data_IF_976874221019
#
_entry.id   IF_976874221019
#
_cell.length_a   1.000
_cell.length_b   1.000
_cell.length_c   1.000
_cell.angle_alpha   90.00
_cell.angle_beta   90.00
_cell.angle_gamma   90.00
#
_symmetry.space_group_name_H-M   'P 1'
#
loop_
_entity.id
_entity.type
_entity.pdbx_description
1 polymer ?
#
# COMPACT_ATOMS: atom_id res chain seq x y z
N UNK A 1 17.60 -2.09 -1.79
CA UNK A 1 18.80 -1.72 -0.89
C UNK A 1 17.64 -1.49 0.02
N UNK A 2 18.32 -1.75 1.54
CA UNK A 2 17.57 -1.59 3.00
C UNK A 2 17.88 -0.22 3.07
N UNK A 3 16.87 0.67 3.19
CA UNK A 3 17.31 1.89 3.82
C UNK A 3 16.92 1.95 5.29
N UNK A 4 18.01 1.31 6.13
CA UNK A 4 17.49 1.89 7.63
C UNK A 4 17.01 2.96 8.48
N UNK A 5 15.83 2.93 7.86
CA UNK A 5 14.76 4.04 8.96
C UNK A 5 14.79 3.23 10.51
N UNK A 6 15.35 3.19 11.08
CA UNK A 6 15.35 3.34 12.74
C UNK A 6 13.91 3.99 12.80
N UNK A 7 12.86 3.58 13.43
CA UNK A 7 11.82 4.40 13.73
C UNK A 7 11.85 4.43 15.58
N UNK A 8 12.53 5.99 16.29
CA UNK A 8 13.07 6.48 17.20
C UNK A 8 11.68 7.18 17.56
N UNK A 9 10.58 7.42 17.21
CA UNK A 9 9.56 8.12 17.76
C UNK A 9 8.27 8.08 17.12
N UNK A 10 6.98 8.67 18.24
CA UNK A 10 5.76 8.63 17.35
C UNK A 10 5.49 9.30 15.98
N UNK A 11 5.93 10.51 15.61
CA UNK A 11 6.36 11.55 14.26
C UNK A 11 6.78 10.73 13.21
N UNK A 12 7.90 9.66 13.31
CA UNK A 12 8.66 9.10 12.37
C UNK A 12 7.55 7.53 12.31
N UNK A 13 6.73 7.38 13.12
CA UNK A 13 5.95 6.21 13.10
C UNK A 13 5.03 6.85 12.30
N UNK A 14 4.13 7.91 12.48
CA UNK A 14 3.14 8.44 11.87
C UNK A 14 3.51 8.98 10.53
N UNK A 15 4.53 9.35 10.17
CA UNK A 15 4.80 9.59 9.31
C UNK A 15 5.00 8.18 7.91
N UNK A 16 5.69 7.51 8.42
CA UNK A 16 5.36 6.04 8.06
C UNK A 16 4.11 5.56 7.26
N UNK A 17 3.17 5.62 8.69
CA UNK A 17 1.78 5.38 8.50
C UNK A 17 0.94 6.02 7.48
N UNK A 18 1.20 7.40 7.31
CA UNK A 18 0.80 8.48 6.34
C UNK A 18 1.45 7.76 5.08
N UNK A 19 2.70 7.61 4.70
CA UNK A 19 3.43 6.71 3.51
C UNK A 19 2.57 5.51 2.75
N UNK A 20 1.91 4.81 3.94
CA UNK A 20 1.40 3.30 3.58
C UNK A 20 -0.15 4.04 2.79
N UNK A 21 -1.08 5.13 3.68
CA UNK A 21 -2.24 5.36 3.72
C UNK A 21 -1.91 6.48 1.97
N UNK A 22 -0.67 6.76 1.55
CA UNK A 22 -0.71 7.24 0.31
C UNK A 22 -0.90 5.79 -0.45
N UNK A 23 0.26 5.51 -0.72
CA UNK A 23 0.60 3.74 -1.40
C UNK A 23 -0.54 3.25 -2.00
N UNK A 24 -1.75 3.03 -0.47
CA UNK A 24 -3.10 2.24 -0.62
C UNK A 24 -3.76 3.22 -1.74
N UNK A 25 -3.99 4.68 -1.68
CA UNK A 25 -4.84 5.62 -2.49
C UNK A 25 -4.77 5.59 -3.79
N UNK A 26 -3.19 5.27 -4.28
CA UNK A 26 -2.41 5.62 -5.56
C UNK A 26 -3.09 3.84 -5.67
N UNK A 27 -2.62 3.04 -5.23
CA UNK A 27 -3.41 1.77 -5.60
C UNK A 27 -5.43 1.49 -5.94
N UNK A 28 -6.01 1.82 -5.03
CA UNK A 28 -7.79 2.54 -5.40
C UNK A 28 -8.14 3.41 -6.36
N UNK A 29 -7.02 4.18 -6.68
CA UNK A 29 -7.05 5.44 -7.82
C UNK A 29 -6.89 4.64 -9.06
N UNK A 30 -5.71 3.90 -9.29
CA UNK A 30 -5.53 3.06 -10.43
C UNK A 30 -6.35 2.47 -10.39
N UNK A 31 -6.76 1.56 -9.73
CA UNK A 31 -7.96 0.37 -9.70
C UNK A 31 -9.52 1.18 -10.37
N UNK A 32 -9.20 2.23 -10.36
CA UNK A 32 -10.96 2.89 -10.52
C UNK A 32 -10.38 3.50 -12.42
N UNK A 33 -9.26 3.94 -12.55
CA UNK A 33 -8.73 4.11 -13.54
C UNK A 33 -9.29 3.52 -14.62
N UNK A 34 -8.64 2.45 -14.18
CA UNK A 34 -8.30 1.22 -15.57
C UNK A 34 -9.76 0.80 -15.47
N UNK A 35 -10.56 0.58 -14.79
CA UNK A 35 -12.52 0.28 -14.65
C UNK A 35 -12.87 1.46 -16.09
N UNK A 36 -12.75 2.04 -15.43
CA UNK A 36 -13.50 3.92 -16.44
C UNK A 36 -12.64 3.58 -17.80
N UNK A 37 -11.84 3.85 -17.92
CA UNK A 37 -10.43 3.64 -19.35
C UNK A 37 -10.53 2.40 -20.20
N UNK A 38 -11.52 1.36 -19.87
CA UNK A 38 -11.44 0.06 -20.73
C UNK A 38 -13.02 -0.36 -20.83
N UNK A 39 -13.79 0.09 -20.28
CA UNK A 39 -15.19 -0.12 -20.01
C UNK A 39 -16.30 -0.97 -19.85
N UNK A 40 -17.07 -1.17 -19.55
CA UNK A 40 -18.09 -2.29 -19.31
C UNK A 40 -17.60 -3.47 -20.15
N UNK A 41 -17.68 -3.27 -21.58
CA UNK A 41 -17.42 -4.38 -22.43
C UNK A 41 -16.12 -5.05 -22.78
N UNK A 42 -15.29 -4.43 -22.39
CA UNK A 42 -13.58 -4.57 -23.01
C UNK A 42 -13.00 -5.26 -21.88
N UNK A 43 -13.28 -5.63 -20.34
CA UNK A 43 -12.46 -6.23 -19.31
C UNK A 43 -13.29 -7.51 -19.16
N UNK A 44 -12.19 -8.23 -19.19
CA UNK A 44 -12.62 -9.91 -18.33
C UNK A 44 -13.42 -9.62 -17.03
N UNK A 45 -14.40 -10.49 -17.08
CA UNK A 45 -14.84 -10.67 -15.44
C UNK A 45 -14.05 -10.60 -14.31
N UNK A 46 -13.33 -11.54 -14.30
CA UNK A 46 -12.16 -11.70 -13.54
C UNK A 46 -11.43 -10.85 -13.17
N UNK A 47 -10.64 -9.65 -13.80
CA UNK A 47 -10.35 -8.27 -14.26
C UNK A 47 -10.95 -7.38 -13.51
N UNK A 48 -12.04 -7.04 -13.50
CA UNK A 48 -12.77 -6.41 -13.29
C UNK A 48 -13.24 -6.62 -11.65
N UNK A 49 -13.66 -8.08 -11.36
CA UNK A 49 -13.61 -8.37 -9.51
C UNK A 49 -12.16 -8.19 -9.22
N UNK A 50 -11.26 -8.43 -9.61
CA UNK A 50 -9.69 -8.19 -9.16
C UNK A 50 -9.63 -6.33 -8.77
N UNK A 51 -9.78 -5.88 -9.87
CA UNK A 51 -9.81 -4.37 -9.60
C UNK A 51 -10.61 -3.78 -8.71
N UNK A 52 -11.69 -4.26 -8.59
CA UNK A 52 -13.05 -3.51 -7.97
C UNK A 52 -12.28 -4.35 -6.20
N UNK A 53 -11.74 -5.46 -6.17
CA UNK A 53 -11.49 -6.08 -4.86
C UNK A 53 -10.20 -4.93 -4.16
N UNK A 54 -9.33 -4.96 -5.06
CA UNK A 54 -8.35 -4.01 -4.84
C UNK A 54 -9.14 -2.82 -4.50
N UNK A 55 -9.68 -2.45 -4.91
CA UNK A 55 -10.36 -1.26 -4.29
C UNK A 55 -11.08 -0.66 -3.22
N UNK A 56 -11.36 -1.59 -3.17
CA UNK A 56 -12.10 -1.86 -1.78
C UNK A 56 -11.39 -2.34 -0.77
N UNK A 57 -10.16 -3.19 -0.41
CA UNK A 57 -9.31 -3.82 0.10
C UNK A 57 -8.64 -2.58 0.42
N UNK A 58 -7.60 -2.13 -0.46
CA UNK A 58 -7.11 -0.20 -0.33
C UNK A 58 -7.56 1.15 0.76
N UNK A 59 -8.99 0.41 0.40
CA UNK A 59 -9.70 1.36 1.30
C UNK A 59 -9.67 1.17 2.68
N UNK A 60 -10.05 0.09 3.09
CA UNK A 60 -10.01 -0.76 3.99
C UNK A 60 -8.80 -0.67 5.26
N UNK A 61 -7.93 -0.83 4.27
CA UNK A 61 -6.15 -0.36 4.39
C UNK A 61 -6.17 0.90 5.12
N UNK A 62 -6.59 1.78 4.34
CA UNK A 62 -6.61 3.48 4.86
C UNK A 62 -7.25 3.75 6.02
N UNK A 63 -8.44 3.01 6.25
CA UNK A 63 -9.21 3.27 7.50
C UNK A 63 -8.49 2.55 8.69
N UNK A 64 -7.90 1.81 8.53
CA UNK A 64 -6.93 0.89 9.51
C UNK A 64 -5.97 1.77 10.16
N UNK A 65 -4.95 1.98 8.84
CA UNK A 65 -4.24 3.21 9.06
C UNK A 65 -3.86 4.16 10.05
N UNK A 66 -5.28 4.80 9.30
CA UNK A 66 -5.62 6.28 9.98
C UNK A 66 -6.43 6.60 11.12
N UNK A 67 -6.75 4.95 11.56
CA UNK A 67 -7.48 4.79 12.91
C UNK A 67 -6.00 4.25 13.97
N UNK A 68 -4.53 3.87 13.85
CA UNK A 68 -3.79 4.11 14.41
C UNK A 68 -3.25 5.41 14.19
N UNK A 69 -3.41 6.19 13.06
CA UNK A 69 -2.50 7.59 13.22
C UNK A 69 -2.94 8.59 14.38
N UNK A 70 -4.34 8.20 14.59
CA UNK A 70 -5.25 9.16 15.76
C UNK A 70 -5.07 8.72 16.76
N UNK A 71 -4.34 7.61 17.24
CA UNK A 71 -4.20 7.07 18.68
C UNK A 71 -2.85 7.57 18.55
N UNK A 72 -1.58 8.29 17.86
CA UNK A 72 -0.18 8.51 18.23
C UNK A 72 -0.44 10.18 18.50
N UNK A 73 -1.43 10.73 18.35
CA UNK A 73 -2.03 11.75 18.82
C UNK A 73 -0.16 13.04 18.03
N UNK A 74 -0.24 13.10 17.19
CA UNK A 74 0.56 13.38 15.88
C UNK A 74 -0.35 14.69 15.03
N UNK A 75 0.76 15.85 15.08
CA UNK A 75 -0.20 16.91 13.52
C UNK A 75 -0.29 15.70 12.18
N UNK A 76 -1.22 16.17 11.23
CA UNK A 76 -1.20 15.15 10.28
C UNK A 76 -0.16 15.99 9.55
N UNK A 77 0.55 15.43 8.44
CA UNK A 77 1.63 16.11 7.39
C UNK A 77 0.69 16.31 6.15
N UNK A 78 0.65 17.53 5.62
CA UNK A 78 -0.02 17.68 4.41
C UNK A 78 -0.16 17.09 3.09
N UNK A 79 -0.73 16.01 2.35
CA UNK A 79 -0.93 15.06 1.61
C UNK A 79 0.29 15.70 0.10
N UNK A 80 0.06 16.77 -0.07
CA UNK A 80 1.41 17.34 -1.27
C UNK A 80 2.96 16.81 -0.91
N UNK A 81 3.05 16.92 0.09
CA UNK A 81 4.30 16.70 1.16
C UNK A 81 4.36 15.26 0.99
N UNK A 82 3.35 14.54 1.38
CA UNK A 82 3.64 12.82 1.05
C UNK A 82 3.45 12.23 -0.03
N UNK A 83 2.85 12.62 -1.57
CA UNK A 83 2.69 12.19 -2.79
C UNK A 83 4.17 12.40 -3.16
N UNK A 84 5.05 13.75 -3.09
CA UNK A 84 6.12 13.69 -3.44
C UNK A 84 7.05 12.52 -2.66
N UNK A 85 6.89 12.45 -1.51
CA UNK A 85 8.21 11.26 -0.91
C UNK A 85 7.72 10.27 -1.56
N UNK A 86 6.36 9.20 -2.08
CA UNK A 86 6.06 8.14 -2.73
C UNK A 86 6.32 8.45 -4.13
N UNK A 87 6.18 9.34 -5.04
CA UNK A 87 6.75 9.54 -6.05
C UNK A 87 7.98 9.33 -6.22
N UNK A 88 9.19 9.61 -5.15
CA UNK A 88 10.57 9.71 -5.23
C UNK A 88 11.03 8.08 -4.76
N UNK A 89 10.58 7.57 -4.08
CA UNK A 89 10.82 6.02 -3.35
C UNK A 89 10.13 5.09 -4.39
N UNK A 90 8.66 4.73 -4.98
CA UNK A 90 7.74 4.26 -5.24
C UNK A 90 7.75 4.15 -6.52
N UNK A 91 7.58 5.84 -7.28
CA UNK A 91 7.02 6.24 -8.24
C UNK A 91 8.14 5.91 -9.61
N UNK A 92 8.91 4.94 -9.86
CA UNK A 92 10.13 4.72 -10.27
C UNK A 92 9.21 4.12 -12.22
N UNK A 93 8.17 3.43 -11.76
CA UNK A 93 7.27 3.24 -13.35
C UNK A 93 6.31 3.97 -13.75
N UNK A 94 7.01 4.64 -14.98
CA UNK A 94 5.69 6.05 -15.25
C UNK A 94 4.83 5.04 -16.18
N UNK A 95 3.44 5.72 -16.11
CA UNK A 95 2.30 5.04 -17.13
C UNK A 95 2.59 4.86 -18.59
N UNK A 96 3.79 5.17 -18.92
CA UNK A 96 4.07 4.77 -20.37
C UNK A 96 4.79 3.26 -20.48
N UNK A 97 5.32 2.87 -19.32
CA UNK A 97 6.20 1.40 -19.20
C UNK A 97 4.91 0.39 -19.13
N UNK A 98 3.63 0.51 -19.05
CA UNK A 98 2.67 -0.89 -18.57
C UNK A 98 1.88 -1.24 -19.25
N UNK A 99 2.81 -2.33 -20.04
CA UNK A 99 1.84 -3.27 -21.47
C UNK A 99 0.55 -3.58 -20.62
N UNK A 100 -0.10 -3.56 -19.50
CA UNK A 100 -0.76 -4.38 -18.78
C UNK A 100 -1.63 -4.08 -17.74
N UNK A 101 -2.90 -3.48 -17.69
CA UNK A 101 -3.60 -3.60 -16.56
C UNK A 101 -3.18 -4.16 -15.48
N UNK A 102 -3.03 -5.67 -15.68
CA UNK A 102 -2.38 -6.52 -14.19
C UNK A 102 -0.74 -6.88 -14.40
N UNK A 103 -0.15 -6.29 -14.82
CA UNK A 103 1.32 -6.11 -14.82
C UNK A 103 1.41 -4.22 -13.74
N UNK A 104 0.10 -3.78 -13.88
CA UNK A 104 0.07 -2.47 -13.29
C UNK A 104 -0.13 -2.39 -11.59
N UNK A 105 -1.57 -3.74 -11.85
CA UNK A 105 -1.87 -4.15 -10.51
C UNK A 105 -0.70 -4.43 -9.66
N UNK A 106 0.31 -5.71 -10.18
CA UNK A 106 0.90 -6.60 -9.49
C UNK A 106 1.98 -5.29 -9.07
N UNK A 107 2.42 -3.95 -9.97
CA UNK A 107 3.60 -3.54 -9.40
C UNK A 107 3.29 -2.80 -8.29
N UNK A 108 1.89 -2.07 -7.52
CA UNK A 108 0.80 -1.82 -7.23
C UNK A 108 1.40 -2.40 -5.41
N UNK A 109 0.61 -3.73 -5.57
CA UNK A 109 0.92 -5.01 -4.56
C UNK A 109 1.97 -4.91 -3.80
N UNK A 110 2.80 -5.44 -4.58
CA UNK A 110 3.83 -5.45 -4.38
C UNK A 110 5.04 -4.48 -4.00
N UNK A 111 4.51 -3.21 -4.25
CA UNK A 111 4.97 -2.03 -3.64
C UNK A 111 4.55 -1.62 -2.31
N UNK A 112 2.90 -1.97 -1.93
CA UNK A 112 2.67 -1.65 -0.21
C UNK A 112 3.16 -3.53 0.16
N UNK A 113 3.25 -4.20 -0.57
CA UNK A 113 3.35 -5.68 0.10
C UNK A 113 4.99 -5.11 0.81
N UNK A 114 6.26 -4.35 0.24
CA UNK A 114 7.19 -4.52 0.27
C UNK A 114 7.25 -3.05 1.38
N UNK A 115 6.43 -2.21 1.09
CA UNK A 115 6.75 -0.79 2.47
C UNK A 115 6.43 -1.50 3.68
N UNK A 116 5.02 -2.40 4.11
CA UNK A 116 4.62 -3.10 5.21
C UNK A 116 5.74 -3.92 5.48
N UNK A 117 6.37 -4.86 4.93
CA UNK A 117 7.88 -5.91 5.30
C UNK A 117 8.54 -4.51 5.70
N UNK A 118 9.32 -3.58 5.12
CA UNK A 118 10.38 -2.49 5.93
C UNK A 118 9.79 -1.76 6.85
N UNK A 119 8.67 -1.71 6.93
CA UNK A 119 8.06 -0.69 8.16
C UNK A 119 8.06 -1.86 9.41
N UNK A 120 7.73 -3.26 9.58
CA UNK A 120 7.93 -4.33 10.15
C UNK A 120 8.79 -4.75 10.86
N UNK A 121 9.69 -4.26 9.99
CA UNK A 121 11.37 -4.63 10.29
C UNK A 121 12.08 -3.63 11.11
N UNK A 122 11.47 -2.43 10.53
CA UNK A 122 12.20 -0.95 11.13
C UNK A 122 11.33 -0.64 12.94
N UNK A 123 10.09 -1.24 12.64
CA UNK A 123 9.90 -0.75 14.03
C UNK A 123 9.77 -2.45 15.24
N UNK A 124 10.19 -3.76 14.70
CA UNK A 124 11.01 -4.94 15.80
C UNK A 124 12.60 -4.15 15.47
N UNK A 125 13.49 -3.76 14.73
CA UNK A 125 14.56 -3.14 15.04
C UNK A 125 14.72 -2.37 16.03
N UNK A 126 13.43 -1.49 16.23
CA UNK A 126 13.34 0.04 17.16
C UNK A 126 13.24 -0.29 19.13
N UNK A 127 13.71 -0.03 19.75
CA UNK A 127 14.25 0.50 21.10
C UNK A 127 13.59 1.42 21.81
N UNK A 128 12.59 2.23 20.53
CA UNK A 128 11.91 3.42 20.83
C UNK A 128 10.30 2.77 21.55
N UNK A 129 10.24 3.52 22.52
CA UNK A 129 8.85 3.52 22.98
C UNK A 129 7.96 4.58 22.24
N UNK A 130 6.62 3.72 21.49
CA UNK A 130 5.74 4.61 20.99
C UNK A 130 5.03 4.53 21.97
N UNK A 131 3.48 5.54 22.06
CA UNK A 131 2.27 5.77 22.70
C UNK A 131 1.46 5.03 22.32
N UNK A 132 1.45 4.25 21.55
CA UNK A 132 0.57 2.93 21.18
C UNK A 132 0.98 1.69 21.70
N UNK A 133 0.20 0.09 21.70
CA UNK A 133 0.83 -0.34 22.00
C UNK A 133 1.41 -1.51 20.70
N UNK A 134 2.76 -1.91 20.90
CA UNK A 134 3.69 -2.23 19.70
C UNK A 134 3.08 -3.28 19.71
N UNK A 135 2.43 -4.66 19.89
CA UNK A 135 1.98 -5.63 19.69
C UNK A 135 0.94 -5.74 18.61
N UNK A 136 0.06 -4.70 19.03
CA UNK A 136 -1.39 -4.12 18.36
C UNK A 136 -0.78 -3.74 16.92
N UNK A 137 0.14 -2.56 16.91
CA UNK A 137 0.37 -1.88 15.84
C UNK A 137 1.29 -2.79 14.93
N UNK A 138 2.08 -3.66 15.39
CA UNK A 138 2.85 -5.11 14.64
C UNK A 138 1.52 -6.15 14.20
N UNK A 139 0.45 -6.50 15.31
CA UNK A 139 -0.68 -7.17 14.04
C UNK A 139 -1.20 -6.77 13.17
N UNK A 140 -1.72 -5.17 13.36
CA UNK A 140 -2.20 -4.79 12.30
C UNK A 140 -1.46 -4.90 11.06
N UNK A 141 0.00 -4.29 11.20
CA UNK A 141 0.64 -4.33 10.19
C UNK A 141 1.23 -5.44 9.40
N UNK A 142 0.92 -6.36 9.75
CA UNK A 142 1.13 -8.09 9.53
C UNK A 142 0.00 -8.53 8.67
N UNK A 143 -1.31 -8.09 9.35
CA UNK A 143 -2.43 -8.31 8.82
C UNK A 143 -2.37 -7.92 7.48
N UNK A 144 -1.96 -6.57 7.19
CA UNK A 144 -2.11 -5.67 5.77
C UNK A 144 -1.08 -6.49 4.94
N UNK A 145 0.03 -7.04 5.75
CA UNK A 145 1.40 -7.22 4.82
C UNK A 145 0.39 -8.37 3.88
N UNK A 146 -0.14 -9.00 4.90
CA UNK A 146 -0.42 -10.65 4.58
C UNK A 146 -1.21 -10.31 2.91
N UNK A 147 -2.67 -9.68 3.39
CA UNK A 147 -3.78 -9.36 2.36
C UNK A 147 -2.80 -8.84 1.37
N UNK A 148 -2.05 -7.98 1.49
CA UNK A 148 -1.00 -7.58 0.17
C UNK A 148 -0.13 -8.44 -0.76
N UNK A 149 0.04 -9.51 0.24
CA UNK A 149 0.79 -10.68 -0.33
C UNK A 149 -0.37 -11.57 -0.84
N UNK A 150 -1.56 -11.63 -0.45
CA UNK A 150 -2.68 -12.37 -0.87
C UNK A 150 -3.56 -11.89 -2.38
N UNK A 151 -3.33 -10.24 -2.11
CA UNK A 151 -3.65 -9.54 -3.54
C UNK A 151 -2.61 -9.82 -4.29
N UNK A 152 -0.86 -9.65 -4.30
CA UNK A 152 0.12 -10.58 -5.60
C UNK A 152 -0.24 -11.82 -5.82
N UNK A 153 -0.34 -12.76 -5.14
CA UNK A 153 -0.95 -14.04 -5.39
C UNK A 153 -1.71 -14.27 -6.66
N UNK A 154 -2.99 -13.19 -6.08
CA UNK A 154 -4.06 -12.99 -6.84
C UNK A 154 -4.21 -12.65 -8.18
N UNK A 155 -3.36 -11.69 -8.79
CA UNK A 155 -2.90 -10.96 -9.99
C UNK A 155 -1.82 -11.99 -10.71
N UNK A 156 -0.85 -12.59 -9.70
CA UNK A 156 -0.09 -13.72 -10.45
C UNK A 156 -0.64 -14.43 -10.97
N UNK A 157 -1.61 -15.03 -10.29
CA UNK A 157 -2.15 -16.32 -10.81
C UNK A 157 -2.65 -16.17 -12.28
N UNK A 158 -3.99 -15.10 -12.15
CA UNK A 158 -4.85 -14.55 -13.23
C UNK A 158 -3.55 -14.61 -14.64
N UNK A 159 -2.04 -13.61 -14.91
CA UNK A 159 -1.49 -13.74 -15.42
C UNK A 159 -0.73 -15.13 -16.31
N UNK A 160 -0.62 -16.20 -15.20
CA UNK A 160 -0.30 -17.20 -15.46
C UNK A 160 -1.07 -17.94 -16.22
N UNK A 161 -2.74 -17.75 -15.71
CA UNK A 161 -3.65 -18.35 -16.34
C UNK A 161 -3.98 -17.83 -18.21
N UNK A 162 -3.37 -17.03 -18.56
CA UNK A 162 -3.18 -16.22 -19.56
C UNK A 162 -2.39 -16.49 -20.66
N UNK A 163 -1.11 -16.83 -20.15
CA UNK A 163 -0.15 -17.32 -20.90
C UNK A 163 -0.20 -18.63 -21.84
#
# INVERSE_FOLDING_TARGET
>A
MSVGYQVTSDHQLARLLQIGIVLEEVVEARAYHHHEEMGDDSLDEEIRDLLSHAAEESNEHRERLEAVIDRLDVDSVPFEEIEALVEAQYGQTKPEDFDGVLYDQLCNEETAYKFYDDVIEAIEASDAQFTIDREELLTTLRELREEEADGVEEVTRIMEGRE
#
